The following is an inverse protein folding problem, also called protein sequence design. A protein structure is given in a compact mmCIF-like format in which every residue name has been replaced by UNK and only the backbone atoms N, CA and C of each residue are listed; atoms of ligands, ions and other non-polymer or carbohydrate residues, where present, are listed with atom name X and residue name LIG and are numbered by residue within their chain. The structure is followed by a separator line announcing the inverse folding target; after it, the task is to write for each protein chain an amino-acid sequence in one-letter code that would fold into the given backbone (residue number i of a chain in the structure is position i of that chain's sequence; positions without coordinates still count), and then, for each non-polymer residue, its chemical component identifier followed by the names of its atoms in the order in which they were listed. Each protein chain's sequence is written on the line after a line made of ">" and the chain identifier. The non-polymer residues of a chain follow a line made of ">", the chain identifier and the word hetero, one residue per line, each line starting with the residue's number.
data_IF_798322331282
#
_entry.id   IF_798322331282
#
_cell.length_a   1.000
_cell.length_b   1.000
_cell.length_c   1.000
_cell.angle_alpha   90.00
_cell.angle_beta   90.00
_cell.angle_gamma   90.00
#
_symmetry.space_group_name_H-M   'P 1'
#
loop_
_entity.id
_entity.type
_entity.pdbx_description
1 polymer ?
#
# COMPACT_ATOMS: atom_id res chain seq x y z
N UNK A 1 26.45 40.71 -37.05
CA UNK A 1 25.68 41.17 -37.00
C UNK A 1 24.48 40.05 -36.87
N UNK A 2 24.26 39.97 -35.85
CA UNK A 2 22.94 38.69 -35.46
C UNK A 2 22.30 39.17 -33.93
N UNK A 3 20.93 39.69 -33.94
CA UNK A 3 20.33 40.64 -32.99
C UNK A 3 19.41 39.52 -32.06
N UNK A 4 20.04 39.65 -30.43
CA UNK A 4 19.93 38.81 -29.45
C UNK A 4 18.87 39.47 -29.05
N UNK A 5 17.38 38.98 -29.43
CA UNK A 5 16.22 39.77 -28.72
C UNK A 5 15.55 39.24 -27.57
N UNK A 6 15.86 40.51 -26.41
CA UNK A 6 15.46 40.15 -25.23
C UNK A 6 13.62 39.53 -25.33
N UNK A 7 14.20 38.81 -24.50
CA UNK A 7 12.63 37.60 -24.49
C UNK A 7 12.28 38.53 -22.86
N UNK A 8 11.44 39.06 -22.77
CA UNK A 8 10.63 39.41 -21.58
C UNK A 8 10.11 38.36 -20.67
N UNK A 9 10.85 37.94 -20.23
CA UNK A 9 10.00 36.60 -19.06
C UNK A 9 9.03 37.37 -18.42
N UNK A 10 7.54 37.03 -18.45
CA UNK A 10 6.44 37.56 -17.94
C UNK A 10 6.79 37.06 -16.16
N UNK A 11 6.81 38.69 -15.44
CA UNK A 11 6.92 38.41 -14.27
C UNK A 11 5.83 37.46 -13.08
N UNK A 12 4.88 36.39 -14.15
CA UNK A 12 3.64 35.95 -13.56
C UNK A 12 4.50 34.49 -13.20
N UNK A 13 5.50 34.02 -14.00
CA UNK A 13 5.96 32.95 -13.63
C UNK A 13 6.73 32.84 -12.73
N UNK A 14 6.72 33.73 -11.61
CA UNK A 14 7.74 33.47 -10.38
C UNK A 14 6.92 33.60 -9.41
N UNK A 15 5.64 33.63 -9.40
CA UNK A 15 4.95 33.79 -8.56
C UNK A 15 4.16 32.80 -7.78
N UNK A 16 4.33 31.65 -9.13
CA UNK A 16 3.64 30.42 -8.55
C UNK A 16 4.24 29.31 -7.43
N UNK A 17 4.89 29.77 -6.61
CA UNK A 17 5.59 28.95 -5.53
C UNK A 17 5.44 29.77 -4.04
N UNK A 18 4.51 30.84 -3.62
CA UNK A 18 4.73 31.62 -2.66
C UNK A 18 3.59 31.89 -2.16
N UNK A 19 2.11 31.06 -2.60
CA UNK A 19 1.39 31.17 -1.88
C UNK A 19 0.98 30.88 -0.41
N UNK A 20 1.22 31.88 0.52
CA UNK A 20 1.00 31.44 1.56
C UNK A 20 -0.18 31.80 1.80
N UNK A 21 -0.75 30.63 2.28
CA UNK A 21 -2.60 30.47 2.38
C UNK A 21 -2.12 30.91 3.90
N UNK A 22 -2.61 32.45 4.12
CA UNK A 22 -2.74 33.29 5.44
C UNK A 22 -4.54 33.17 5.30
N UNK A 23 -4.88 32.14 5.36
CA UNK A 23 -5.84 31.85 5.59
C UNK A 23 -6.38 33.61 7.13
N UNK A 24 -7.24 34.67 6.97
CA UNK A 24 -6.90 35.86 7.01
C UNK A 24 -8.01 35.40 8.45
N UNK A 25 -8.23 34.62 9.46
CA UNK A 25 -9.51 34.21 10.03
C UNK A 25 -9.47 34.13 11.77
N UNK A 26 -8.04 34.37 11.74
CA UNK A 26 -7.17 34.72 13.13
C UNK A 26 -6.66 36.09 13.53
N UNK A 27 -7.08 37.26 13.03
CA UNK A 27 -7.15 38.31 13.41
C UNK A 27 -7.97 39.02 14.81
N UNK A 28 -8.51 38.02 15.95
CA UNK A 28 -8.68 38.23 17.47
C UNK A 28 -8.10 39.48 17.89
N UNK A 29 -7.85 40.60 18.45
CA UNK A 29 -7.09 41.26 19.30
C UNK A 29 -6.49 40.47 20.32
N UNK A 30 -7.08 39.31 20.79
CA UNK A 30 -6.35 38.15 21.81
C UNK A 30 -5.72 36.90 21.36
N UNK A 31 -4.91 37.06 19.86
CA UNK A 31 -4.30 35.88 20.08
C UNK A 31 -2.90 36.56 19.94
N UNK A 32 -2.17 36.06 21.24
CA UNK A 32 -0.92 36.16 21.40
C UNK A 32 0.05 35.82 20.21
N UNK A 33 0.86 36.78 19.81
CA UNK A 33 2.00 36.18 18.36
C UNK A 33 2.77 35.69 18.97
N UNK A 34 3.45 34.10 18.32
CA UNK A 34 4.57 33.68 18.38
C UNK A 34 5.53 33.98 18.95
N UNK A 35 5.83 33.52 20.35
CA UNK A 35 6.75 34.44 21.09
C UNK A 35 8.05 34.81 20.41
N UNK A 36 8.62 33.79 19.40
CA UNK A 36 9.39 34.02 18.71
C UNK A 36 9.27 35.09 17.64
N UNK A 37 7.84 35.07 16.81
CA UNK A 37 7.50 35.89 15.83
C UNK A 37 7.07 37.75 16.81
N UNK A 38 7.16 37.79 18.13
CA UNK A 38 6.88 38.49 19.00
C UNK A 38 8.34 39.18 19.28
N UNK A 39 9.53 38.23 19.24
CA UNK A 39 10.22 38.97 19.65
C UNK A 39 11.11 39.79 18.22
N UNK A 40 11.09 38.88 17.03
CA UNK A 40 11.25 39.21 15.68
C UNK A 40 10.88 40.60 15.62
N UNK A 41 9.48 40.73 15.63
CA UNK A 41 9.18 42.03 15.72
C UNK A 41 9.05 43.36 16.46
N UNK A 42 9.89 43.02 17.73
CA UNK A 42 9.74 43.74 18.56
C UNK A 42 8.88 45.05 18.64
N UNK A 43 9.16 46.12 19.70
CA UNK A 43 8.35 47.37 19.48
C UNK A 43 8.22 47.99 18.15
N UNK A 44 7.24 48.89 17.40
CA UNK A 44 6.94 49.86 16.88
C UNK A 44 6.38 51.08 17.39
N UNK A 45 6.74 52.43 17.60
CA UNK A 45 6.34 53.66 18.01
C UNK A 45 6.39 54.52 17.10
N UNK A 46 7.35 54.73 16.25
CA UNK A 46 6.82 55.52 14.82
C UNK A 46 6.80 54.34 13.70
N UNK A 47 6.55 55.60 12.26
CA UNK A 47 6.35 55.09 11.34
C UNK A 47 7.84 53.95 10.74
N UNK A 48 8.59 54.76 10.66
CA UNK A 48 10.04 54.17 10.56
C UNK A 48 10.57 52.93 11.30
N UNK A 49 9.79 52.79 12.53
CA UNK A 49 10.11 51.46 12.75
C UNK A 49 9.29 50.32 12.69
N UNK A 50 8.05 50.65 12.57
CA UNK A 50 6.89 49.62 11.63
C UNK A 50 7.64 49.45 10.58
N UNK A 51 7.65 50.16 9.30
CA UNK A 51 8.27 49.71 8.26
C UNK A 51 9.78 49.02 8.55
N UNK A 52 10.49 49.25 9.54
CA UNK A 52 11.32 48.03 9.65
C UNK A 52 11.24 46.82 10.53
N UNK A 53 10.21 47.03 11.63
CA UNK A 53 9.53 45.32 12.40
C UNK A 53 9.31 44.43 11.20
N UNK A 54 7.64 45.27 10.13
CA UNK A 54 7.36 44.40 9.06
C UNK A 54 8.61 43.48 8.20
N UNK A 55 9.63 44.45 7.95
CA UNK A 55 10.83 43.70 6.96
C UNK A 55 11.14 42.48 7.68
N UNK A 56 11.65 43.16 8.90
CA UNK A 56 12.00 41.94 9.66
C UNK A 56 11.78 40.30 9.91
N UNK A 57 10.33 41.01 9.74
CA UNK A 57 8.92 39.71 10.18
C UNK A 57 8.90 39.13 8.87
N UNK A 58 9.25 40.10 7.71
CA UNK A 58 8.96 39.19 6.59
C UNK A 58 10.20 38.25 5.99
N UNK A 59 11.27 38.87 6.72
CA UNK A 59 12.45 38.16 6.27
C UNK A 59 12.76 36.65 7.13
N UNK A 60 12.23 36.77 8.75
CA UNK A 60 12.27 35.45 9.54
C UNK A 60 11.10 34.90 8.63
N UNK A 61 9.87 34.95 8.54
CA UNK A 61 8.70 34.39 7.45
C UNK A 61 9.50 33.42 6.33
N UNK A 62 10.33 33.93 5.88
CA UNK A 62 10.92 33.67 4.31
C UNK A 62 11.82 32.78 4.83
N UNK A 63 12.69 32.75 5.78
CA UNK A 63 13.83 31.77 6.12
C UNK A 63 12.57 30.67 6.79
N UNK A 64 12.03 30.99 8.06
CA UNK A 64 11.00 29.41 8.03
C UNK A 64 10.74 29.13 7.07
N UNK A 65 10.06 29.81 5.57
CA UNK A 65 9.58 28.58 5.09
C UNK A 65 10.66 27.78 3.91
N UNK A 66 11.85 28.63 4.26
CA UNK A 66 12.71 27.77 3.33
C UNK A 66 13.61 27.08 4.31
N UNK A 67 13.53 26.38 5.21
CA UNK A 67 14.07 25.73 6.25
C UNK A 67 13.03 24.38 6.18
N UNK A 68 11.52 24.86 5.95
CA UNK A 68 10.48 23.97 6.26
C UNK A 68 10.56 23.09 4.57
N UNK A 69 10.51 23.65 4.21
CA UNK A 69 10.44 23.52 2.04
C UNK A 69 11.63 22.12 2.21
N UNK A 70 13.34 22.87 2.76
CA UNK A 70 14.55 22.02 3.19
C UNK A 70 14.00 20.45 3.74
N UNK A 71 13.28 20.93 5.03
CA UNK A 71 13.18 19.62 5.25
C UNK A 71 11.73 18.79 5.10
N UNK A 72 10.83 19.36 3.96
CA UNK A 72 10.16 18.62 3.79
C UNK A 72 10.70 17.69 2.18
N UNK A 73 11.87 18.38 1.42
CA UNK A 73 12.66 17.96 0.39
C UNK A 73 13.03 16.81 0.85
N UNK A 74 13.94 16.69 2.56
CA UNK A 74 14.35 15.98 3.06
C UNK A 74 13.76 14.41 3.17
N UNK A 75 12.61 14.63 4.12
CA UNK A 75 11.77 13.65 4.36
C UNK A 75 11.55 12.79 3.62
N UNK A 76 11.33 13.36 1.84
CA UNK A 76 10.48 13.14 1.03
C UNK A 76 11.57 12.07 -0.03
N UNK A 77 13.17 12.20 0.45
CA UNK A 77 13.99 12.11 -0.03
C UNK A 77 14.32 10.49 0.11
N UNK A 78 14.62 10.73 1.96
CA UNK A 78 14.19 9.35 2.88
C UNK A 78 13.42 8.19 2.81
N UNK A 79 12.13 8.79 2.19
CA UNK A 79 10.57 8.09 1.70
C UNK A 79 10.97 7.09 0.62
N UNK A 80 11.69 7.95 -0.80
CA UNK A 80 12.00 7.62 -2.02
C UNK A 80 12.73 6.66 -1.66
N UNK A 81 14.01 6.28 -0.62
CA UNK A 81 14.98 5.59 -0.89
C UNK A 81 14.74 4.23 0.27
N UNK A 82 13.61 4.51 0.99
CA UNK A 82 13.33 3.26 2.01
C UNK A 82 12.61 2.46 0.89
N UNK A 83 11.62 3.09 0.36
CA UNK A 83 10.08 2.36 -0.96
C UNK A 83 11.32 1.75 -1.98
N UNK A 84 12.50 2.56 -2.50
CA UNK A 84 13.37 1.56 -3.60
C UNK A 84 13.68 0.32 -3.19
N UNK A 85 14.44 0.82 -1.63
CA UNK A 85 15.28 0.13 -0.45
C UNK A 85 13.86 -1.52 -0.45
N UNK A 86 12.83 -1.40 -0.46
CA UNK A 86 11.65 -2.05 0.17
C UNK A 86 10.85 -2.27 -1.08
N UNK A 87 11.37 -2.28 -2.54
CA UNK A 87 10.83 -2.90 -3.68
C UNK A 87 11.94 -3.57 -4.14
N UNK A 88 13.22 -2.97 -4.14
CA UNK A 88 14.23 -4.26 -4.23
C UNK A 88 14.74 -5.30 -3.59
N UNK A 89 14.26 -5.33 -2.25
CA UNK A 89 14.25 -6.44 -1.57
C UNK A 89 13.20 -7.43 -1.27
N UNK A 90 11.59 -6.95 -1.70
CA UNK A 90 10.41 -7.75 -2.11
C UNK A 90 11.01 -8.26 -4.23
N UNK A 91 11.40 -7.67 -4.91
CA UNK A 91 11.95 -8.15 -6.35
C UNK A 91 12.72 -9.16 -5.72
N UNK A 92 13.96 -9.33 -4.93
CA UNK A 92 15.58 -10.09 -4.29
C UNK A 92 14.51 -11.21 -3.92
N UNK A 93 13.45 -11.26 -2.98
CA UNK A 93 13.00 -12.23 -2.26
C UNK A 93 12.00 -13.18 -3.43
N UNK A 94 11.28 -12.18 -4.31
CA UNK A 94 10.58 -13.30 -5.31
C UNK A 94 11.57 -13.75 -6.48
N UNK A 95 12.17 -13.27 -6.78
CA UNK A 95 13.21 -13.73 -7.67
C UNK A 95 13.91 -15.07 -7.00
N UNK A 96 14.60 -14.74 -5.93
CA UNK A 96 14.85 -16.04 -4.84
C UNK A 96 13.94 -17.38 -5.01
N UNK A 97 12.76 -16.99 -4.78
CA UNK A 97 11.64 -18.42 -4.36
C UNK A 97 11.49 -18.40 -5.80
N UNK A 98 11.44 -17.82 -7.29
CA UNK A 98 11.07 -18.54 -8.25
C UNK A 98 12.09 -19.36 -8.51
N UNK A 99 13.40 -19.07 -8.08
CA UNK A 99 14.10 -20.17 -8.34
C UNK A 99 14.55 -21.25 -7.57
N UNK A 100 13.80 -20.84 -6.06
CA UNK A 100 13.70 -22.36 -5.59
C UNK A 100 12.90 -23.34 -6.23
N UNK A 101 11.84 -22.62 -6.27
CA UNK A 101 10.92 -23.58 -6.73
C UNK A 101 11.09 -24.05 -8.43
N UNK A 102 11.74 -23.53 -8.95
CA UNK A 102 12.71 -24.09 -10.32
C UNK A 102 13.34 -25.22 -9.98
N UNK A 103 14.40 -25.39 -9.10
CA UNK A 103 15.15 -26.41 -8.87
C UNK A 103 14.55 -27.45 -7.95
N UNK A 104 13.70 -27.14 -7.23
CA UNK A 104 12.48 -28.57 -6.04
C UNK A 104 11.94 -29.07 -7.54
N UNK A 105 11.27 -28.28 -8.46
CA UNK A 105 10.57 -29.04 -10.05
C UNK A 105 11.66 -29.67 -10.54
N UNK A 106 13.15 -29.23 -10.94
CA UNK A 106 13.98 -30.03 -11.54
C UNK A 106 14.31 -31.00 -10.76
N UNK A 107 14.47 -31.33 -9.62
CA UNK A 107 14.92 -32.39 -8.56
C UNK A 107 13.84 -32.97 -9.01
N UNK A 108 12.56 -32.94 -8.21
CA UNK A 108 11.64 -34.00 -8.17
C UNK A 108 11.60 -34.68 -9.94
N UNK A 109 11.66 -33.93 -10.77
CA UNK A 109 11.77 -34.94 -12.35
C UNK A 109 13.09 -35.16 -12.17
N UNK A 110 13.96 -35.14 -11.71
CA UNK A 110 15.00 -35.97 -11.98
C UNK A 110 14.97 -37.45 -10.72
N UNK A 111 14.21 -36.97 -9.65
CA UNK A 111 13.66 -38.59 -8.97
C UNK A 111 12.58 -39.47 -9.82
N UNK A 112 11.54 -38.92 -10.28
CA UNK A 112 10.76 -39.38 -10.75
C UNK A 112 10.98 -39.94 -12.38
N UNK A 113 12.70 -39.56 -12.95
CA UNK A 113 12.95 -40.26 -14.18
C UNK A 113 14.07 -41.55 -13.39
N UNK A 114 14.61 -41.45 -11.92
CA UNK A 114 15.18 -42.51 -11.54
C UNK A 114 14.03 -43.46 -11.25
N UNK A 115 13.10 -43.32 -10.82
CA UNK A 115 11.81 -44.14 -10.04
C UNK A 115 11.81 -44.84 -11.06
N UNK A 116 11.08 -44.34 -12.45
CA UNK A 116 10.73 -44.83 -13.82
C UNK A 116 12.14 -45.79 -14.53
N UNK A 117 13.73 -45.52 -14.43
CA UNK A 117 14.29 -46.19 -14.98
C UNK A 117 14.62 -47.62 -14.06
N UNK A 118 14.29 -46.96 -12.81
CA UNK A 118 14.42 -48.60 -11.73
C UNK A 118 13.25 -49.65 -12.24
N UNK A 119 11.99 -48.86 -12.08
CA UNK A 119 10.73 -49.97 -12.12
C UNK A 119 10.91 -50.75 -13.58
N UNK A 120 11.76 -49.93 -14.51
CA UNK A 120 11.68 -50.67 -16.08
C UNK A 120 13.16 -51.85 -16.08
N UNK A 121 13.70 -51.61 -15.26
CA UNK A 121 14.70 -52.20 -15.03
C UNK A 121 14.58 -53.52 -14.24
N UNK A 122 13.76 -53.17 -13.59
CA UNK A 122 13.24 -54.41 -12.19
C UNK A 122 12.28 -55.63 -13.58
N UNK A 123 11.21 -54.91 -14.18
CA UNK A 123 10.37 -55.33 -15.04
C UNK A 123 11.41 -56.26 -15.99
N UNK A 124 11.93 -56.00 -16.89
CA UNK A 124 12.99 -56.35 -17.67
C UNK A 124 13.99 -57.45 -16.65
N UNK A 125 14.01 -57.43 -15.25
CA UNK A 125 14.43 -58.86 -15.28
C UNK A 125 13.50 -59.48 -14.50
N UNK A 126 12.53 -59.61 -14.35
CA UNK A 126 11.39 -60.29 -13.65
C UNK A 126 11.04 -61.21 -15.25
N UNK A 127 10.94 -60.63 -16.43
CA UNK A 127 10.54 -61.23 -17.62
C UNK A 127 11.84 -62.06 -18.29
N UNK A 128 12.99 -61.49 -17.60
CA UNK A 128 14.57 -62.38 -18.29
C UNK A 128 14.30 -63.95 -17.08
N UNK A 129 13.41 -63.87 -16.02
CA UNK A 129 13.77 -65.16 -14.88
C UNK A 129 12.60 -66.04 -15.64
N UNK A 130 13.18 -67.43 -16.16
CA UNK A 130 12.40 -68.57 -16.66
C UNK A 130 10.95 -68.82 -15.89
N UNK A 131 10.10 -68.48 -16.44
CA UNK A 131 8.58 -68.61 -15.85
C UNK A 131 8.76 -70.62 -15.30
N UNK A 132 8.84 -70.71 -13.85
CA UNK A 132 8.51 -72.13 -13.41
C UNK A 132 7.18 -72.24 -13.10
N UNK A 133 7.10 -73.05 -14.26
CA UNK A 133 4.92 -73.76 -14.26
C UNK A 133 4.77 -73.61 -12.87
N UNK A 134 3.33 -72.76 -13.13
CA UNK A 134 2.31 -72.86 -12.27
C UNK A 134 0.85 -72.76 -12.74
N UNK A 135 0.55 -73.49 -13.31
CA UNK A 135 -0.99 -74.18 -13.87
C UNK A 135 -2.08 -73.61 -12.80
N UNK A 136 -3.18 -72.50 -13.11
CA UNK A 136 -4.79 -72.71 -13.09
C UNK A 136 -4.75 -71.26 -13.42
N UNK A 137 -5.91 -71.17 -14.55
CA UNK A 137 -6.76 -70.05 -14.53
C UNK A 137 -8.24 -70.23 -14.30
N UNK A 138 -8.98 -69.53 -14.03
CA UNK A 138 -9.71 -69.38 -14.82
C UNK A 138 -10.64 -67.82 -15.20
N UNK A 139 -10.71 -67.66 -16.67
CA UNK A 139 -11.77 -67.06 -17.05
C UNK A 139 -12.02 -65.84 -17.19
N UNK A 140 -12.07 -64.79 -18.21
CA UNK A 140 -12.98 -63.94 -18.47
C UNK A 140 -14.11 -63.09 -17.73
N UNK A 141 -13.67 -61.54 -17.92
CA UNK A 141 -14.26 -60.38 -18.13
C UNK A 141 -13.83 -59.05 -19.17
N UNK A 142 -14.62 -58.63 -20.26
CA UNK A 142 -14.77 -57.58 -20.90
C UNK A 142 -14.57 -56.37 -20.34
N UNK A 143 -14.41 -55.48 -21.12
CA UNK A 143 -13.97 -54.04 -20.79
C UNK A 143 -14.57 -53.42 -19.73
N UNK A 144 -13.73 -52.09 -19.22
CA UNK A 144 -14.38 -51.21 -18.94
C UNK A 144 -13.70 -49.88 -19.42
N UNK A 145 -13.99 -48.86 -19.53
CA UNK A 145 -14.23 -47.65 -20.31
C UNK A 145 -13.04 -46.95 -19.25
N UNK A 146 -12.66 -45.80 -19.38
CA UNK A 146 -11.22 -44.65 -18.20
C UNK A 146 -12.77 -44.04 -17.84
N UNK A 147 -12.47 -44.08 -16.76
CA UNK A 147 -13.59 -43.16 -15.59
C UNK A 147 -13.09 -42.17 -15.61
N UNK A 148 -14.04 -40.74 -16.27
CA UNK A 148 -13.96 -39.22 -15.76
C UNK A 148 -13.85 -39.64 -14.50
N UNK A 149 -12.79 -38.06 -13.90
CA UNK A 149 -12.48 -38.12 -13.14
C UNK A 149 -14.26 -36.62 -12.44
N UNK A 150 -14.81 -36.90 -11.42
CA UNK A 150 -15.87 -36.34 -10.62
C UNK A 150 -15.10 -34.99 -11.16
N UNK A 151 -16.69 -34.25 -11.47
CA UNK A 151 -16.62 -33.03 -11.14
C UNK A 151 -16.72 -31.76 -9.96
N UNK A 152 -15.50 -31.13 -10.14
CA UNK A 152 -15.11 -30.12 -8.86
C UNK A 152 -16.19 -29.62 -7.65
N UNK A 153 -16.63 -29.84 -6.95
CA UNK A 153 -17.90 -29.30 -6.17
C UNK A 153 -17.21 -28.29 -5.72
N UNK A 154 -16.08 -27.67 -6.24
CA UNK A 154 -15.75 -25.87 -5.90
C UNK A 154 -16.47 -24.66 -6.16
N UNK A 155 -17.40 -25.08 -6.83
CA UNK A 155 -18.12 -24.04 -7.94
C UNK A 155 -19.01 -23.34 -7.11
N UNK A 156 -19.63 -24.17 -6.19
CA UNK A 156 -20.82 -23.43 -5.42
C UNK A 156 -20.06 -22.60 -4.19
N UNK A 157 -19.13 -23.00 -3.32
CA UNK A 157 -18.51 -22.29 -2.10
C UNK A 157 -17.71 -21.22 -2.74
N UNK A 158 -17.30 -21.61 -3.75
CA UNK A 158 -16.78 -20.53 -4.45
C UNK A 158 -17.41 -19.30 -4.69
N UNK A 159 -18.54 -19.71 -5.56
CA UNK A 159 -19.36 -18.67 -5.71
C UNK A 159 -20.29 -17.54 -4.98
N UNK A 160 -20.25 -18.52 -3.62
CA UNK A 160 -20.66 -18.04 -2.54
C UNK A 160 -19.89 -16.90 -1.78
N UNK A 161 -18.23 -17.64 -1.75
CA UNK A 161 -17.18 -17.09 -1.24
C UNK A 161 -17.17 -15.20 -2.01
N UNK A 162 -17.25 -15.85 -3.38
CA UNK A 162 -17.47 -14.54 -4.40
C UNK A 162 -18.53 -13.59 -4.22
N UNK A 163 -19.68 -14.07 -3.97
CA UNK A 163 -20.71 -13.82 -3.49
C UNK A 163 -20.94 -12.53 -2.36
N UNK A 164 -20.18 -13.08 -1.17
CA UNK A 164 -20.13 -13.13 -0.13
C UNK A 164 -19.16 -11.63 -0.33
N UNK A 165 -17.37 -11.58 -0.76
CA UNK A 165 -16.78 -10.88 -1.17
C UNK A 165 -17.02 -9.49 -1.59
N UNK A 166 -17.75 -9.64 -2.86
CA UNK A 166 -18.72 -8.56 -3.87
C UNK A 166 -19.57 -7.54 -3.16
N UNK A 167 -20.18 -8.36 -1.79
CA UNK A 167 -20.94 -7.90 -0.99
C UNK A 167 -20.45 -6.88 0.14
N UNK A 168 -19.30 -7.22 0.49
CA UNK A 168 -18.37 -6.35 1.22
C UNK A 168 -17.47 -5.43 0.39
N UNK A 169 -17.64 -5.62 -0.81
CA UNK A 169 -16.97 -4.12 -1.57
C UNK A 169 -18.35 -3.34 -2.10
N UNK A 170 -19.04 -3.98 -1.98
CA UNK A 170 -20.35 -2.99 -2.40
C UNK A 170 -20.76 -2.07 -0.96
N UNK A 171 -20.68 -2.78 -0.09
CA UNK A 171 -20.50 -1.93 1.57
C UNK A 171 -19.92 -0.96 1.99
N UNK A 172 -18.46 -1.50 1.77
CA UNK A 172 -17.47 -0.49 1.86
C UNK A 172 -17.36 0.70 1.04
N UNK A 173 -17.36 0.77 -0.33
CA UNK A 173 -17.95 1.31 -1.22
C UNK A 173 -19.07 2.22 -1.25
N UNK A 174 -20.12 1.84 -0.52
CA UNK A 174 -21.50 2.47 -0.04
C UNK A 174 -20.42 3.73 0.48
N UNK A 175 -19.62 3.17 1.73
CA UNK A 175 -19.21 4.11 2.95
C UNK A 175 -18.04 5.43 2.59
N UNK A 176 -17.60 4.56 1.68
CA UNK A 176 -16.70 5.61 1.13
C UNK A 176 -17.03 6.76 0.32
N UNK A 177 -17.83 6.43 -0.64
CA UNK A 177 -18.88 7.76 -1.39
C UNK A 177 -19.68 7.94 -0.17
N UNK A 178 -19.98 7.69 0.63
CA UNK A 178 -21.18 8.42 1.68
C UNK A 178 -20.08 9.31 2.29
N UNK A 179 -18.63 8.99 2.53
CA UNK A 179 -17.45 9.82 3.71
C UNK A 179 -16.99 10.34 2.86
N UNK A 180 -16.50 10.48 1.50
CA UNK A 180 -15.65 11.68 0.51
C UNK A 180 -16.25 12.33 -0.46
N UNK A 181 -17.96 11.74 -0.85
CA UNK A 181 -18.98 12.81 -1.88
C UNK A 181 -19.70 13.46 -0.76
N UNK A 182 -20.16 14.70 -0.97
CA UNK A 182 -21.37 16.01 -0.59
C UNK A 182 -22.21 15.28 -0.28
N UNK A 183 -22.50 13.75 -0.42
CA UNK A 183 -23.71 13.11 0.13
C UNK A 183 -23.80 13.01 1.42
N UNK A 184 -23.23 13.60 2.60
CA UNK A 184 -23.43 13.72 3.65
C UNK A 184 -24.93 14.04 4.74
N UNK A 185 -25.86 14.58 3.76
CA UNK A 185 -26.66 15.32 4.13
C UNK A 185 -27.96 14.35 3.97
N UNK A 186 -27.96 13.48 3.31
CA UNK A 186 -28.73 12.36 2.89
C UNK A 186 -29.28 11.46 4.23
N UNK A 187 -30.69 11.09 4.26
CA UNK A 187 -30.77 10.53 5.85
C UNK A 187 -30.33 9.09 6.15
N UNK A 188 -29.80 8.73 4.64
CA UNK A 188 -29.16 6.79 4.91
C UNK A 188 -28.05 7.18 5.09
N UNK A 189 -27.29 7.75 4.59
CA UNK A 189 -25.69 8.11 5.04
C UNK A 189 -25.89 8.60 6.60
N UNK A 190 -26.37 9.53 7.20
CA UNK A 190 -26.32 9.60 8.48
C UNK A 190 -26.41 9.15 9.82
N UNK A 191 -27.71 7.89 9.62
CA UNK A 191 -27.63 6.36 10.19
C UNK A 191 -26.41 5.44 9.79
N UNK A 192 -26.06 5.49 8.76
CA UNK A 192 -24.90 4.68 8.53
C UNK A 192 -23.29 5.30 8.85
N UNK A 193 -23.70 6.76 8.93
CA UNK A 193 -22.01 7.38 9.61
C UNK A 193 -22.19 7.24 11.42
N UNK A 194 -23.47 7.27 11.90
CA UNK A 194 -23.36 6.86 13.21
C UNK A 194 -23.25 5.49 13.62
N UNK A 195 -24.09 4.56 12.90
CA UNK A 195 -23.42 2.90 13.39
C UNK A 195 -22.28 2.83 13.44
N UNK A 196 -21.39 3.62 12.28
CA UNK A 196 -19.66 3.39 12.41
C UNK A 196 -19.09 4.37 13.34
N UNK A 197 -19.85 5.50 13.72
CA UNK A 197 -18.86 6.03 14.64
C UNK A 197 -19.27 5.45 16.27
N UNK A 198 -20.35 4.78 16.37
CA UNK A 198 -20.77 3.65 17.28
C UNK A 198 -19.49 2.66 17.89
N UNK A 199 -19.38 2.20 16.20
CA UNK A 199 -18.65 0.77 16.01
C UNK A 199 -16.89 1.19 16.86
N UNK A 200 -16.47 2.52 16.23
CA UNK A 200 -14.86 2.60 16.37
C UNK A 200 -14.76 3.33 17.37
N UNK A 201 -15.94 3.97 18.09
CA UNK A 201 -16.22 4.11 19.93
C UNK A 201 -15.82 2.76 20.58
N UNK A 202 -16.40 1.83 20.37
CA UNK A 202 -16.66 0.86 20.65
C UNK A 202 -15.11 -0.05 21.08
N UNK A 203 -14.86 0.09 19.15
CA UNK A 203 -13.22 -0.79 19.28
C UNK A 203 -12.22 -0.08 20.09
N UNK A 204 -12.04 1.40 20.10
CA UNK A 204 -11.06 2.20 20.97
C UNK A 204 -11.39 2.44 22.25
N UNK A 205 -12.83 1.60 23.09
CA UNK A 205 -12.76 1.66 24.18
C UNK A 205 -12.57 0.01 24.64
N UNK A 206 -11.90 -0.69 24.06
CA UNK A 206 -10.97 -1.72 24.42
C UNK A 206 -9.47 -1.61 24.54
N UNK A 207 -8.75 -1.53 25.91
CA UNK A 207 -8.05 -1.50 26.40
C UNK A 207 -6.69 -1.96 25.34
N UNK A 208 -7.06 -3.06 24.59
CA UNK A 208 -5.95 -4.05 23.93
C UNK A 208 -5.49 -3.25 22.33
N UNK A 209 -6.40 -2.24 22.45
CA UNK A 209 -5.95 -1.13 20.83
C UNK A 209 -4.94 -0.12 21.56
N UNK A 210 -5.34 0.24 22.96
CA UNK A 210 -4.65 1.39 23.03
C UNK A 210 -2.97 1.09 23.39
N UNK A 211 -2.54 -0.05 23.86
CA UNK A 211 -1.27 -0.79 23.82
C UNK A 211 -0.94 -1.02 22.36
N UNK A 212 -1.59 -1.21 21.63
CA UNK A 212 -0.86 -0.88 20.31
C UNK A 212 -0.77 -0.23 19.50
N UNK A 213 -1.21 0.82 19.36
CA UNK A 213 -0.98 2.38 19.04
C UNK A 213 -0.40 2.85 19.97
N UNK A 214 -0.29 2.74 21.19
CA UNK A 214 0.93 3.48 21.38
C UNK A 214 2.62 3.02 21.02
N UNK A 215 2.40 1.70 20.83
CA UNK A 215 3.96 0.81 20.66
C UNK A 215 4.16 1.44 19.49
N UNK A 216 3.64 1.96 18.48
CA UNK A 216 4.15 2.82 17.74
C UNK A 216 4.80 4.40 17.57
N UNK A 217 4.46 4.99 18.51
CA UNK A 217 5.01 6.26 19.20
C UNK A 217 6.32 6.15 19.42
N UNK A 218 7.13 5.14 19.76
CA UNK A 218 8.36 4.92 20.08
C UNK A 218 8.96 4.15 19.24
N UNK A 219 9.41 4.82 18.79
CA UNK A 219 10.35 3.99 17.62
C UNK A 219 10.60 5.06 16.67
#
# INVERSE_FOLDING_TARGET
>A
MTKAGSKGGNLRDKLDGNELDLSLSDLNEDNPLDPVLAKVAGDCLDEKQCKQCANKVLQHMKAVQADQERERQRRLEVEREAEKKREAKQRAKEAQERELRKREKAEEKERRRKEYDALKASKREQEKKPKKETNQAPKSKSGSRPRKPPPRKHTRFWAVLKLMLLLLLCVAGGLVVCRVTELQQQPLCTSVNTIYDNAVQGLRSHDILQWVLQTDSQQ
#
